data_IF_348907319077
#
_entry.id   IF_348907319077
#
_cell.length_a   1.000
_cell.length_b   1.000
_cell.length_c   1.000
_cell.angle_alpha   90.00
_cell.angle_beta   90.00
_cell.angle_gamma   90.00
#
_symmetry.space_group_name_H-M   'P 1'
#
loop_
_entity.id
_entity.type
_entity.pdbx_description
1 polymer ?
#
# COMPACT_ATOMS: atom_id res chain seq x y z
N UNK A 1 45.17 -19.91 0.53
CA UNK A 1 44.90 -18.37 0.56
C UNK A 1 44.34 -17.53 -0.66
N UNK A 2 43.09 -17.28 0.11
CA UNK A 2 42.26 -16.64 -0.81
C UNK A 2 42.58 -15.08 -0.43
N UNK A 3 43.23 -14.38 -1.87
CA UNK A 3 44.05 -12.73 -1.47
C UNK A 3 42.34 -12.27 -1.47
N UNK A 4 42.31 -11.78 -0.54
CA UNK A 4 41.10 -10.84 -0.40
C UNK A 4 41.52 -9.46 -1.29
N UNK A 5 41.37 -9.48 -2.55
CA UNK A 5 41.66 -7.99 -3.16
C UNK A 5 40.94 -6.68 -2.63
N UNK A 6 42.09 -6.26 -2.46
CA UNK A 6 41.52 -5.12 -1.83
C UNK A 6 40.08 -3.92 -2.55
N UNK A 7 39.05 -3.49 -1.87
CA UNK A 7 38.29 -2.80 -2.28
C UNK A 7 38.71 -1.56 -3.05
N UNK A 8 38.68 -1.05 -4.20
CA UNK A 8 39.04 -0.54 -5.08
C UNK A 8 38.44 1.02 -4.06
N UNK A 9 39.38 1.84 -3.73
CA UNK A 9 39.31 3.28 -3.21
C UNK A 9 39.29 4.58 -4.16
N UNK A 10 38.44 5.79 -3.78
CA UNK A 10 38.81 6.73 -4.23
C UNK A 10 40.11 7.02 -4.54
N UNK A 11 41.06 6.69 -3.77
CA UNK A 11 42.47 7.16 -3.98
C UNK A 11 43.22 6.48 -5.28
N UNK A 12 42.16 5.11 -5.63
CA UNK A 12 43.05 4.66 -6.66
C UNK A 12 42.50 5.28 -8.16
N UNK A 13 41.37 5.52 -7.79
CA UNK A 13 40.48 6.35 -9.27
C UNK A 13 41.28 7.82 -9.05
N UNK A 14 41.88 8.12 -8.55
CA UNK A 14 42.11 10.05 -8.57
C UNK A 14 44.18 9.67 -9.18
N UNK A 15 44.63 7.87 -8.50
CA UNK A 15 46.05 7.94 -9.01
C UNK A 15 45.81 7.33 -10.74
N UNK A 16 44.55 6.73 -11.38
CA UNK A 16 44.62 6.54 -12.54
C UNK A 16 43.90 7.72 -13.38
N UNK A 17 43.05 8.49 -12.48
CA UNK A 17 42.74 9.94 -13.06
C UNK A 17 43.97 11.06 -13.20
N UNK A 18 45.39 10.44 -12.53
CA UNK A 18 45.95 11.71 -12.51
C UNK A 18 45.67 12.91 -11.68
N UNK A 19 45.09 13.12 -10.59
CA UNK A 19 43.73 13.83 -9.99
C UNK A 19 44.09 13.67 -8.66
N UNK A 20 43.61 14.69 -7.66
CA UNK A 20 43.03 14.59 -6.24
C UNK A 20 41.82 14.10 -5.89
N UNK A 21 41.99 13.17 -4.50
CA UNK A 21 41.05 12.54 -4.60
C UNK A 21 39.51 13.20 -4.03
N UNK A 22 39.91 14.76 -3.88
CA UNK A 22 39.47 15.66 -3.59
C UNK A 22 38.10 16.26 -4.77
N UNK A 23 38.69 15.61 -6.27
CA UNK A 23 38.35 16.20 -7.41
C UNK A 23 37.65 15.21 -8.10
N UNK A 24 38.17 13.91 -7.63
CA UNK A 24 36.92 12.50 -7.48
C UNK A 24 35.77 12.68 -6.50
N UNK A 25 36.23 13.37 -5.44
CA UNK A 25 34.86 13.09 -4.67
C UNK A 25 33.64 14.66 -5.50
N UNK A 26 34.17 15.99 -5.79
CA UNK A 26 33.66 16.56 -6.49
C UNK A 26 32.77 15.83 -7.98
N UNK A 27 33.46 15.01 -8.45
CA UNK A 27 32.79 14.74 -9.98
C UNK A 27 32.14 13.21 -9.53
N UNK A 28 32.23 12.20 -8.39
CA UNK A 28 30.96 11.25 -7.86
C UNK A 28 29.76 11.82 -7.40
N UNK A 29 29.95 12.88 -6.66
CA UNK A 29 28.95 13.49 -5.44
C UNK A 29 28.36 14.56 -6.68
N UNK A 30 28.92 15.24 -7.49
CA UNK A 30 28.08 16.58 -8.00
C UNK A 30 28.71 17.64 -6.78
N UNK A 31 29.56 17.91 -6.41
CA UNK A 31 29.79 18.42 -5.66
C UNK A 31 29.86 20.21 -5.90
N UNK A 32 30.13 21.12 -4.57
CA UNK A 32 29.93 22.77 -5.06
C UNK A 32 31.17 23.39 -5.50
N UNK A 33 32.14 22.67 -6.03
CA UNK A 33 33.28 23.54 -6.65
C UNK A 33 33.28 22.60 -8.65
N UNK A 34 33.08 23.35 -9.01
CA UNK A 34 33.31 23.14 -10.42
C UNK A 34 34.72 22.52 -10.86
N UNK A 35 34.45 21.50 -12.06
CA UNK A 35 35.54 20.95 -12.62
C UNK A 35 35.11 20.91 -13.87
N UNK A 36 36.04 20.90 -14.63
CA UNK A 36 36.78 21.10 -15.85
C UNK A 36 35.98 20.09 -16.44
N UNK A 37 35.49 20.05 -17.89
CA UNK A 37 34.96 19.11 -18.78
C UNK A 37 35.71 18.18 -19.16
N UNK A 38 37.07 18.13 -19.71
CA UNK A 38 37.92 17.21 -19.57
C UNK A 38 38.72 16.78 -18.89
N UNK A 39 38.82 17.40 -17.47
CA UNK A 39 38.82 16.41 -16.05
C UNK A 39 38.16 15.06 -15.47
N UNK A 40 36.59 15.94 -15.53
CA UNK A 40 35.03 15.32 -15.44
C UNK A 40 35.33 13.79 -15.91
N UNK A 41 35.70 13.63 -17.60
CA UNK A 41 35.73 13.05 -18.38
C UNK A 41 36.86 11.83 -17.86
N UNK A 42 37.75 12.23 -17.76
CA UNK A 42 38.76 11.85 -17.05
C UNK A 42 39.07 10.61 -15.77
N UNK A 43 38.22 11.19 -15.00
CA UNK A 43 37.81 10.91 -13.73
C UNK A 43 36.40 9.75 -13.96
N UNK A 44 35.68 9.51 -15.12
CA UNK A 44 34.52 8.93 -15.47
C UNK A 44 35.04 7.62 -15.85
N UNK A 45 36.11 7.77 -16.85
CA UNK A 45 36.73 7.00 -17.62
C UNK A 45 37.64 5.99 -16.76
N UNK A 46 38.63 6.44 -15.56
CA UNK A 46 39.22 6.07 -14.57
C UNK A 46 38.30 5.25 -13.34
N UNK A 47 36.80 5.81 -13.28
CA UNK A 47 36.18 4.64 -12.40
C UNK A 47 35.85 3.70 -13.33
N UNK A 48 35.57 3.49 -14.58
CA UNK A 48 35.17 2.52 -15.43
C UNK A 48 36.41 1.39 -15.27
N UNK A 49 37.49 2.01 -15.78
CA UNK A 49 38.78 1.28 -15.46
C UNK A 49 38.86 0.19 -14.48
N UNK A 50 39.02 1.02 -13.28
CA UNK A 50 39.28 0.97 -11.98
C UNK A 50 38.01 -0.13 -11.10
N UNK A 51 37.13 -0.33 -11.71
CA UNK A 51 35.42 -0.74 -11.56
C UNK A 51 35.16 -0.11 -10.31
N UNK A 52 35.38 1.21 -9.78
CA UNK A 52 35.19 1.95 -8.33
C UNK A 52 33.89 2.21 -8.41
N UNK A 53 33.40 1.47 -7.12
CA UNK A 53 31.88 1.93 -7.04
C UNK A 53 31.72 2.36 -5.91
N UNK A 54 30.93 3.54 -5.69
CA UNK A 54 30.90 4.44 -4.73
C UNK A 54 30.10 3.68 -3.39
N UNK A 55 30.54 4.15 -1.91
CA UNK A 55 30.01 3.18 -1.13
C UNK A 55 28.91 4.42 -0.63
N UNK A 56 27.80 3.73 -0.61
CA UNK A 56 26.66 4.33 -0.29
C UNK A 56 26.37 4.68 0.94
N UNK A 57 27.16 4.34 1.91
CA UNK A 57 26.96 4.38 3.46
C UNK A 57 27.91 5.82 3.49
N UNK A 58 29.15 5.87 2.82
CA UNK A 58 29.84 6.87 3.00
C UNK A 58 29.16 8.04 2.20
N UNK A 59 28.37 7.68 1.27
CA UNK A 59 28.06 9.18 0.59
C UNK A 59 26.85 9.43 1.28
N UNK A 60 25.55 8.59 2.13
CA UNK A 60 24.96 8.88 3.05
C UNK A 60 25.26 9.60 4.01
N UNK A 61 26.78 9.41 5.01
CA UNK A 61 27.69 9.97 6.06
C UNK A 61 27.93 11.05 5.88
N UNK A 62 28.50 11.24 4.18
CA UNK A 62 28.50 12.81 4.33
C UNK A 62 27.77 13.93 3.56
N UNK A 63 26.39 13.38 3.55
CA UNK A 63 25.22 13.93 2.72
C UNK A 63 24.59 14.11 3.79
N UNK A 64 24.75 13.41 5.03
CA UNK A 64 23.59 13.59 6.17
C UNK A 64 22.16 13.04 5.46
N UNK A 65 22.10 12.33 4.43
CA UNK A 65 20.80 11.79 3.51
C UNK A 65 21.06 10.94 3.19
N UNK A 66 20.12 9.33 3.50
CA UNK A 66 20.43 7.95 2.67
C UNK A 66 19.62 8.00 1.71
N UNK A 67 18.75 8.92 0.98
CA UNK A 67 17.99 9.00 -0.50
C UNK A 67 16.92 8.10 -0.18
N UNK A 68 16.53 7.45 0.66
CA UNK A 68 15.35 6.58 1.72
C UNK A 68 14.59 6.91 1.97
N UNK A 69 12.93 6.41 1.63
CA UNK A 69 12.04 6.30 2.76
C UNK A 69 11.46 5.11 2.68
N UNK A 70 10.93 5.25 4.00
CA UNK A 70 10.50 3.40 4.43
C UNK A 70 9.01 3.45 4.26
N UNK A 71 8.76 2.64 3.72
CA UNK A 71 7.33 1.89 3.59
C UNK A 71 6.60 0.35 4.29
N UNK A 72 6.20 1.08 5.68
CA UNK A 72 5.42 -0.40 5.96
C UNK A 72 4.38 -0.49 5.21
N UNK A 73 3.82 -2.05 5.00
CA UNK A 73 2.69 -2.38 5.27
C UNK A 73 2.50 -3.83 5.87
N UNK A 74 1.44 -3.83 6.44
CA UNK A 74 0.90 -5.57 7.03
C UNK A 74 0.95 -6.52 6.66
N UNK A 75 1.07 -6.85 5.02
CA UNK A 75 0.97 -7.84 4.52
C UNK A 75 1.06 -7.00 2.54
N UNK A 76 2.27 -7.80 2.41
CA UNK A 76 2.33 -7.07 0.58
C UNK A 76 1.38 -8.23 -0.42
N UNK A 77 1.24 -9.39 0.06
CA UNK A 77 0.06 -10.69 -0.67
C UNK A 77 -0.64 -9.66 -0.53
N UNK A 78 -1.64 -8.70 -0.12
CA UNK A 78 -2.65 -7.90 -0.56
C UNK A 78 -2.53 -7.60 -1.85
N UNK A 79 -3.27 -7.28 -2.60
CA UNK A 79 -3.00 -6.79 -4.06
C UNK A 79 -3.07 -4.99 -4.02
N UNK A 80 -4.18 -4.66 -3.03
CA UNK A 80 -4.42 -3.11 -2.75
C UNK A 80 -2.87 -2.45 -2.34
N UNK A 81 -2.30 -3.24 -1.36
CA UNK A 81 -1.09 -2.74 -0.71
C UNK A 81 0.29 -2.83 -1.80
N UNK A 82 0.08 -3.69 -2.57
CA UNK A 82 1.53 -4.31 -3.40
C UNK A 82 1.37 -3.23 -4.58
N UNK A 83 -0.20 -2.91 -5.10
CA UNK A 83 -0.19 -1.19 -6.06
C UNK A 83 0.28 -0.27 -5.34
N UNK A 84 -0.28 -0.29 -4.03
CA UNK A 84 0.52 1.35 -3.06
C UNK A 84 2.16 1.09 -3.03
N UNK A 85 2.50 0.27 -2.63
CA UNK A 85 4.20 -0.30 -2.77
C UNK A 85 4.67 0.20 -4.16
N UNK A 86 3.79 -0.09 -5.26
CA UNK A 86 4.36 0.50 -6.49
C UNK A 86 4.40 1.76 -6.98
N UNK A 87 3.52 1.92 -6.14
CA UNK A 87 2.80 4.15 -6.68
C UNK A 87 3.69 4.74 -5.83
N UNK A 88 3.81 4.15 -4.51
CA UNK A 88 4.89 4.98 -3.04
C UNK A 88 6.28 4.87 -3.99
N UNK A 89 6.91 3.95 -4.80
CA UNK A 89 8.20 3.58 -5.07
C UNK A 89 8.13 4.69 -6.57
N UNK A 90 7.19 4.64 -7.40
CA UNK A 90 7.08 5.75 -8.59
C UNK A 90 7.41 7.11 -7.80
N UNK A 91 6.62 7.49 -6.92
CA UNK A 91 6.48 8.79 -6.69
C UNK A 91 7.51 9.16 -5.90
N UNK A 92 8.64 8.07 -5.26
CA UNK A 92 9.61 8.35 -4.87
C UNK A 92 10.95 8.45 -5.58
N UNK A 93 10.58 7.77 -6.44
CA UNK A 93 11.96 7.81 -8.07
C UNK A 93 11.71 9.21 -8.37
N UNK A 94 10.73 9.46 -8.86
CA UNK A 94 10.16 10.81 -9.27
C UNK A 94 11.17 12.08 -8.35
N UNK A 95 11.49 11.70 -7.15
CA UNK A 95 11.93 13.14 -6.43
C UNK A 95 13.53 12.27 -5.85
N UNK A 96 14.21 11.45 -6.57
CA UNK A 96 15.12 10.91 -6.90
C UNK A 96 15.94 10.30 -5.17
N UNK A 97 14.58 9.70 -4.95
CA UNK A 97 14.81 8.83 -3.58
C UNK A 97 13.96 7.18 -4.08
N UNK A 98 14.69 6.42 -3.22
CA UNK A 98 14.26 4.72 -3.26
C UNK A 98 13.37 4.41 -2.11
N UNK A 99 12.78 3.26 -2.00
CA UNK A 99 11.95 2.90 -1.22
C UNK A 99 13.05 1.39 -0.21
N UNK A 100 12.41 1.86 1.10
CA UNK A 100 12.77 0.43 1.88
C UNK A 100 11.33 0.14 2.24
N UNK A 101 10.99 -0.99 1.41
CA UNK A 101 9.72 -2.26 1.83
C UNK A 101 10.31 -2.88 3.24
N UNK A 102 9.42 -2.55 4.01
CA UNK A 102 9.06 -3.91 5.43
C UNK A 102 7.53 -4.34 5.05
N UNK A 103 6.99 -5.33 5.50
CA UNK A 103 6.30 -6.19 5.41
C UNK A 103 6.17 -6.77 6.56
N UNK A 104 5.20 -6.49 7.48
CA UNK A 104 4.98 -7.14 8.96
C UNK A 104 4.44 -8.69 8.67
N UNK A 105 3.91 -9.16 7.51
CA UNK A 105 2.89 -10.78 7.46
C UNK A 105 1.46 -10.69 8.54
N UNK A 106 1.00 -9.06 9.25
CA UNK A 106 0.31 -9.04 9.82
C UNK A 106 0.61 -9.70 11.34
N UNK A 107 2.06 -9.51 11.70
CA UNK A 107 2.33 -9.71 12.85
C UNK A 107 2.84 -8.24 13.58
N UNK A 108 2.63 -7.97 14.62
CA UNK A 108 2.78 -6.64 15.25
C UNK A 108 4.41 -7.30 16.01
N UNK A 109 4.94 -7.89 16.45
CA UNK A 109 6.01 -8.17 16.56
C UNK A 109 7.21 -7.74 15.31
N UNK A 110 6.73 -8.27 14.50
CA UNK A 110 7.42 -8.13 13.41
C UNK A 110 7.26 -6.83 12.86
N UNK A 111 6.48 -6.32 13.02
CA UNK A 111 6.08 -4.31 12.53
C UNK A 111 6.71 -3.22 13.86
N UNK A 112 6.98 -4.34 14.78
CA UNK A 112 8.08 -2.82 16.10
C UNK A 112 9.04 -3.85 15.76
N UNK A 113 9.78 -4.65 14.86
CA UNK A 113 11.19 -5.07 14.51
C UNK A 113 11.31 -4.00 13.30
N UNK A 114 10.52 -3.82 12.77
CA UNK A 114 10.77 -3.16 11.13
C UNK A 114 11.28 -1.71 11.69
N UNK A 115 10.20 -0.68 12.36
CA UNK A 115 10.24 0.45 12.60
C UNK A 115 11.17 1.00 13.66
N UNK A 116 12.38 -0.71 14.07
CA UNK A 116 13.79 0.02 14.75
C UNK A 116 14.73 -0.16 13.52
N UNK A 117 14.39 -1.67 12.25
CA UNK A 117 15.11 -1.40 11.36
C UNK A 117 15.42 0.25 10.24
N UNK A 118 14.04 0.54 10.30
CA UNK A 118 14.00 1.66 9.32
C UNK A 118 14.85 2.87 10.10
N UNK A 119 14.73 3.29 11.48
CA UNK A 119 15.58 4.01 12.30
C UNK A 119 16.97 3.76 11.78
N UNK A 120 17.44 2.11 12.42
CA UNK A 120 18.84 1.70 12.19
C UNK A 120 19.45 2.49 10.85
N UNK A 121 18.21 2.42 9.74
CA UNK A 121 18.16 2.43 8.29
C UNK A 121 18.70 3.86 7.80
N UNK A 122 18.22 4.81 8.85
CA UNK A 122 18.12 6.21 8.77
C UNK A 122 16.97 6.74 7.68
N UNK A 123 15.91 6.15 7.27
CA UNK A 123 15.63 6.58 6.25
C UNK A 123 14.84 8.44 6.37
N UNK A 124 14.27 8.69 5.61
CA UNK A 124 14.51 10.43 5.60
C UNK A 124 13.03 10.73 5.98
N UNK A 125 12.09 9.53 5.66
CA UNK A 125 11.00 9.49 6.67
C UNK A 125 9.94 8.12 5.71
N UNK A 126 8.78 8.17 6.33
CA UNK A 126 8.03 6.49 6.83
C UNK A 126 6.81 6.95 6.56
N UNK A 127 6.69 6.48 5.71
CA UNK A 127 5.07 5.91 5.35
C UNK A 127 4.14 4.64 5.75
N UNK A 128 3.47 4.83 7.16
CA UNK A 128 3.28 3.52 7.58
C UNK A 128 1.91 2.94 7.37
N UNK A 129 1.56 2.22 6.91
CA UNK A 129 0.13 1.32 6.96
C UNK A 129 0.52 0.05 8.33
N UNK A 130 -0.68 0.23 9.27
CA UNK A 130 -0.72 -0.79 10.36
C UNK A 130 -1.20 -1.90 10.37
N UNK A 131 -0.81 -2.73 10.72
CA UNK A 131 -1.67 -4.21 11.08
C UNK A 131 -3.00 -3.94 11.49
N UNK A 132 -2.65 -2.76 12.90
CA UNK A 132 -4.29 -2.05 13.31
C UNK A 132 -3.74 -0.90 14.43
N UNK A 133 -3.96 -0.06 13.49
CA UNK A 133 -3.53 1.76 14.26
C UNK A 133 -1.99 1.65 13.99
N UNK A 134 -2.07 2.47 15.10
CA UNK A 134 -0.62 3.82 15.27
C UNK A 134 -0.12 2.53 16.49
N UNK A 135 0.96 2.10 16.53
CA UNK A 135 1.37 1.32 17.62
C UNK A 135 2.64 2.42 18.53
N UNK A 136 2.67 2.49 20.03
CA UNK A 136 3.41 3.22 20.74
C UNK A 136 4.86 3.51 20.01
N UNK A 137 5.20 2.16 19.57
CA UNK A 137 6.75 2.61 18.98
C UNK A 137 6.96 3.75 17.64
N UNK A 138 6.06 3.81 16.58
CA UNK A 138 5.86 4.73 15.62
C UNK A 138 5.74 6.09 16.68
N UNK A 139 5.73 6.62 18.01
CA UNK A 139 5.53 7.79 18.59
C UNK A 139 7.19 8.09 18.81
N UNK A 140 8.18 6.87 18.94
CA UNK A 140 9.57 7.18 19.63
C UNK A 140 10.21 7.86 17.84
N UNK A 141 9.68 7.41 17.06
CA UNK A 141 10.36 8.10 15.50
C UNK A 141 10.10 9.52 15.66
N UNK A 142 9.25 10.47 16.61
CA UNK A 142 8.63 11.83 16.04
C UNK A 142 9.61 12.57 15.61
N UNK A 143 10.76 12.31 16.51
CA UNK A 143 12.31 13.48 16.94
C UNK A 143 13.37 13.23 16.08
N UNK A 144 13.08 12.06 15.18
CA UNK A 144 14.11 11.35 14.18
C UNK A 144 13.85 11.33 13.12
N UNK A 145 12.26 10.92 12.59
CA UNK A 145 11.96 10.28 11.09
C UNK A 145 10.53 10.90 11.03
N UNK A 146 9.97 12.02 10.17
CA UNK A 146 8.84 12.11 9.67
C UNK A 146 8.56 11.07 9.47
N UNK A 147 6.88 10.96 9.75
CA UNK A 147 5.97 9.60 9.75
C UNK A 147 4.63 10.27 8.84
N UNK A 148 4.02 9.26 8.18
CA UNK A 148 2.25 9.75 7.49
C UNK A 148 1.74 8.53 7.63
N UNK A 149 1.15 8.18 8.39
CA UNK A 149 0.09 7.19 8.84
C UNK A 149 -0.85 6.85 7.89
N UNK A 150 -1.17 5.63 7.30
CA UNK A 150 -2.20 5.26 6.65
C UNK A 150 -3.26 5.03 7.23
N UNK A 151 -4.50 5.42 7.14
CA UNK A 151 -6.19 4.94 7.67
C UNK A 151 -6.40 4.57 8.90
N UNK A 152 -5.34 5.60 9.76
CA UNK A 152 -5.38 5.98 11.23
C UNK A 152 -6.15 7.30 11.98
N UNK A 153 -7.10 5.99 12.58
CA UNK A 153 -8.67 6.98 13.04
C UNK A 153 -7.81 7.52 14.37
N UNK A 154 -6.83 7.70 14.99
CA UNK A 154 -6.47 8.54 16.50
C UNK A 154 -6.10 9.62 15.63
N UNK A 155 -5.09 10.14 14.33
CA UNK A 155 -4.64 11.07 14.16
C UNK A 155 -3.46 11.50 14.69
N UNK A 156 -2.78 10.71 15.13
CA UNK A 156 -1.43 10.97 16.20
C UNK A 156 -1.11 12.41 15.93
N UNK A 157 -0.69 13.07 16.95
CA UNK A 157 -0.17 15.13 16.61
C UNK A 157 1.28 14.92 16.24
N UNK A 158 2.39 13.97 16.42
CA UNK A 158 3.61 13.97 15.64
C UNK A 158 3.50 13.40 14.70
N UNK A 159 2.03 12.73 13.79
CA UNK A 159 2.48 12.13 12.17
C UNK A 159 1.84 12.60 11.44
N UNK A 160 1.56 12.99 10.03
CA UNK A 160 0.79 13.21 8.88
C UNK A 160 -0.39 11.61 9.33
N UNK A 161 -1.39 11.80 8.65
CA UNK A 161 -2.29 11.14 8.29
C UNK A 161 -2.94 11.20 6.76
N UNK A 162 -2.95 10.03 6.20
CA UNK A 162 -3.82 10.25 5.16
C UNK A 162 -5.17 8.83 5.07
N UNK A 163 -6.35 9.17 5.07
CA UNK A 163 -7.36 8.77 5.51
C UNK A 163 -8.78 8.40 4.28
N UNK A 164 -8.71 7.35 4.43
CA UNK A 164 -10.31 7.04 3.25
C UNK A 164 -11.43 6.65 4.63
N UNK A 165 -12.70 7.48 4.14
CA UNK A 165 -13.98 7.38 4.65
C UNK A 165 -14.01 5.42 4.03
N UNK A 166 -13.73 4.79 4.87
CA UNK A 166 -14.46 3.33 4.81
C UNK A 166 -15.91 2.71 4.90
N UNK A 167 -16.15 3.73 5.59
CA UNK A 167 -17.91 3.30 6.27
C UNK A 167 -18.34 3.99 5.09
N UNK A 168 -18.02 5.04 4.35
CA UNK A 168 -18.59 5.53 3.15
C UNK A 168 -18.46 5.43 2.22
N UNK A 169 -17.36 4.25 2.31
CA UNK A 169 -16.52 3.51 0.52
C UNK A 169 -17.94 2.55 1.20
N UNK A 170 -17.66 1.83 2.21
CA UNK A 170 -18.65 0.65 2.04
C UNK A 170 -20.29 0.66 2.03
N UNK A 171 -20.24 1.79 2.47
CA UNK A 171 -22.10 2.68 2.22
C UNK A 171 -22.61 2.64 0.70
N UNK A 172 -21.32 3.07 -0.02
CA UNK A 172 -21.62 3.16 -1.93
C UNK A 172 -21.81 2.10 -2.16
N UNK A 173 -21.20 0.92 -1.52
CA UNK A 173 -20.51 -0.26 -2.89
C UNK A 173 -22.31 -1.15 -2.47
N UNK A 174 -22.63 -1.24 -1.07
CA UNK A 174 -23.82 -1.65 -0.60
C UNK A 174 -25.26 -1.21 -1.52
N UNK A 175 -25.32 0.25 -1.24
CA UNK A 175 -26.41 1.09 -1.77
C UNK A 175 -26.46 0.83 -3.56
N UNK A 176 -25.03 0.78 -3.95
CA UNK A 176 -25.34 0.49 -5.66
C UNK A 176 -26.01 -1.00 -5.68
N UNK A 177 -25.81 -1.88 -4.95
CA UNK A 177 -26.06 -2.93 -4.92
C UNK A 177 -27.53 -3.12 -4.60
N UNK A 178 -28.23 -2.65 -3.67
CA UNK A 178 -29.67 -2.01 -3.40
C UNK A 178 -30.70 -1.38 -4.23
N UNK A 179 -29.45 -0.38 -5.20
CA UNK A 179 -29.61 0.28 -6.43
C UNK A 179 -30.29 -0.62 -7.67
N UNK A 180 -29.76 -1.71 -7.57
CA UNK A 180 -29.97 -2.57 -8.39
C UNK A 180 -31.22 -3.84 -7.71
N UNK A 181 -32.06 -3.29 -7.07
CA UNK A 181 -32.86 -4.49 -6.52
C UNK A 181 -32.88 -5.43 -5.59
N UNK A 182 -31.18 -5.72 -4.99
CA UNK A 182 -30.92 -6.18 -4.34
C UNK A 182 -31.62 -6.66 -2.90
N UNK A 183 -31.96 -7.19 -2.59
CA UNK A 183 -33.18 -7.27 -1.14
C UNK A 183 -31.93 -7.70 0.76
N UNK A 184 -31.25 -8.76 -0.19
CA UNK A 184 -31.08 -9.71 1.09
C UNK A 184 -29.45 -9.82 0.69
N UNK A 185 -28.23 -8.41 1.15
CA UNK A 185 -27.09 -8.19 0.89
C UNK A 185 -26.38 -9.19 1.92
N UNK A 186 -25.61 -9.97 1.83
CA UNK A 186 -24.88 -10.18 2.85
C UNK A 186 -23.38 -9.72 2.91
N UNK A 187 -22.71 -9.88 3.42
CA UNK A 187 -21.29 -9.51 4.00
C UNK A 187 -20.08 -10.83 4.53
N UNK A 188 -19.12 -10.38 3.65
CA UNK A 188 -17.63 -11.23 4.49
C UNK A 188 -16.84 -10.21 4.81
N UNK A 189 -16.70 -9.94 6.16
CA UNK A 189 -15.94 -9.01 6.75
C UNK A 189 -14.22 -9.41 6.91
N UNK A 190 -13.85 -8.46 7.44
CA UNK A 190 -12.38 -9.22 7.89
C UNK A 190 -12.72 -9.71 9.48
N UNK A 191 -11.60 -10.24 9.73
CA UNK A 191 -11.24 -10.00 11.48
C UNK A 191 -12.01 -9.42 12.62
N UNK A 192 -13.30 -9.51 13.48
CA UNK A 192 -13.83 -8.54 13.95
C UNK A 192 -12.98 -8.03 14.72
N UNK A 193 -11.69 -8.18 15.21
CA UNK A 193 -10.92 -7.54 16.42
C UNK A 193 -10.10 -6.38 15.52
N UNK A 194 -9.82 -6.43 14.11
CA UNK A 194 -9.78 -4.97 13.34
C UNK A 194 -10.73 -4.16 13.21
N UNK A 195 -10.19 -2.67 13.61
CA UNK A 195 -10.80 -1.48 13.26
C UNK A 195 -11.44 -1.28 11.76
N UNK A 196 -11.13 -1.71 10.92
CA UNK A 196 -11.23 -1.74 9.28
C UNK A 196 -12.67 -2.36 9.13
N UNK A 197 -12.55 -3.60 9.65
CA UNK A 197 -13.68 -4.69 9.67
C UNK A 197 -15.14 -4.15 10.41
N UNK A 198 -14.46 -3.59 11.61
CA UNK A 198 -15.96 -2.83 12.42
C UNK A 198 -16.46 -1.61 11.10
N UNK A 199 -15.37 -0.67 11.20
CA UNK A 199 -16.25 0.31 10.19
C UNK A 199 -17.09 -0.14 9.04
N UNK A 200 -16.14 -1.41 7.97
CA UNK A 200 -17.00 -1.36 7.35
C UNK A 200 -18.06 -2.13 7.07
N UNK A 201 -18.36 -2.42 8.25
CA UNK A 201 -19.54 -3.20 8.99
C UNK A 201 -20.64 -2.62 9.20
N UNK A 202 -20.27 -1.43 10.10
CA UNK A 202 -20.90 -0.44 9.92
C UNK A 202 -21.76 0.46 8.79
N UNK A 203 -20.76 0.64 7.72
CA UNK A 203 -20.90 1.14 6.64
C UNK A 203 -21.78 0.21 5.49
N UNK A 204 -21.76 -1.46 6.00
CA UNK A 204 -22.75 -2.01 5.39
C UNK A 204 -24.39 -1.94 5.77
N UNK A 205 -24.08 -2.30 7.07
CA UNK A 205 -25.52 -1.68 8.10
C UNK A 205 -26.21 -0.96 7.96
N UNK A 206 -25.30 0.41 8.18
CA UNK A 206 -25.77 1.59 7.88
C UNK A 206 -26.66 2.06 6.46
N UNK A 207 -26.26 1.64 5.02
CA UNK A 207 -26.51 0.96 3.59
C UNK A 207 -28.06 0.21 3.73
N UNK A 208 -27.64 -0.68 4.78
CA UNK A 208 -29.32 -1.67 4.08
C UNK A 208 -30.55 -0.73 5.25
N UNK A 209 -30.18 0.02 6.23
CA UNK A 209 -31.16 0.68 6.86
C UNK A 209 -31.59 1.95 6.42
N UNK A 210 -30.62 2.38 5.40
CA UNK A 210 -30.80 3.93 4.38
C UNK A 210 -32.20 3.50 3.63
N UNK A 211 -31.89 2.34 2.67
CA UNK A 211 -32.84 1.42 1.66
C UNK A 211 -33.98 0.93 2.58
N UNK A 212 -34.33 0.63 3.87
CA UNK A 212 -35.26 0.21 4.53
C UNK A 212 -34.83 -1.46 4.62
N UNK A 213 -33.89 -2.31 3.88
CA UNK A 213 -33.51 -3.48 4.13
C UNK A 213 -33.29 -3.96 5.12
N UNK A 214 -33.68 -5.34 5.79
CA UNK A 214 -33.25 -6.11 6.77
C UNK A 214 -31.87 -6.55 7.13
N UNK A 215 -31.31 -6.14 8.00
CA UNK A 215 -29.66 -6.54 8.83
C UNK A 215 -29.98 -7.95 9.26
N UNK A 216 -29.41 -9.09 8.53
CA UNK A 216 -29.55 -10.22 9.34
C UNK A 216 -28.04 -10.81 9.67
N UNK A 217 -27.75 -10.85 10.79
CA UNK A 217 -26.66 -11.64 11.18
C UNK A 217 -26.69 -12.48 10.64
N UNK A 218 -27.05 -13.42 10.25
CA UNK A 218 -26.81 -14.90 9.22
C UNK A 218 -26.05 -14.45 8.38
N UNK A 219 -26.35 -13.40 7.38
CA UNK A 219 -25.46 -13.22 5.75
C UNK A 219 -24.09 -12.55 6.60
N UNK A 220 -23.80 -12.51 7.65
CA UNK A 220 -22.26 -12.19 8.12
C UNK A 220 -21.51 -12.86 8.02
N UNK A 221 -20.24 -13.09 7.33
CA UNK A 221 -19.53 -14.01 8.33
C UNK A 221 -18.41 -13.21 7.81
N UNK A 222 -17.08 -13.56 9.17
CA UNK A 222 -16.19 -13.46 9.15
C UNK A 222 -14.72 -14.18 8.84
N UNK A 223 -13.97 -13.67 8.12
CA UNK A 223 -13.10 -14.26 7.56
C UNK A 223 -11.87 -13.58 7.00
N UNK A 224 -10.22 -14.30 7.28
CA UNK A 224 -8.92 -13.52 7.18
C UNK A 224 -9.31 -12.53 5.80
N UNK A 225 -8.85 -11.82 5.91
CA UNK A 225 -8.49 -10.54 4.31
C UNK A 225 -7.31 -11.35 2.88
N UNK A 226 -7.99 -12.64 2.76
CA UNK A 226 -7.45 -13.39 1.83
C UNK A 226 -8.39 -14.24 0.66
N UNK A 227 -8.07 -14.72 0.01
CA UNK A 227 -8.28 -15.32 -1.72
C UNK A 227 -9.58 -16.56 -1.32
N UNK A 228 -8.69 -17.62 0.56
CA UNK A 228 -8.69 -18.80 0.78
C UNK A 228 -9.78 -18.25 1.59
N UNK A 229 -10.05 -17.07 2.84
CA UNK A 229 -10.69 -16.86 3.83
C UNK A 229 -12.22 -16.40 3.04
N UNK A 230 -12.12 -15.84 2.22
CA UNK A 230 -13.20 -14.87 1.25
C UNK A 230 -13.85 -16.76 0.77
N UNK A 231 -13.39 -17.42 -0.19
CA UNK A 231 -14.38 -19.29 -0.69
C UNK A 231 -14.85 -19.42 0.50
N UNK A 232 -14.08 -20.21 1.60
CA UNK A 232 -14.69 -20.52 2.60
C UNK A 232 -15.97 -19.98 3.63
N UNK A 233 -15.83 -18.70 3.25
CA UNK A 233 -16.67 -17.73 4.04
C UNK A 233 -18.15 -17.40 2.96
N UNK A 234 -17.53 -17.85 1.74
CA UNK A 234 -18.39 -17.77 0.50
C UNK A 234 -19.46 -19.39 0.37
N UNK A 235 -18.71 -20.47 0.49
CA UNK A 235 -18.96 -21.92 0.71
C UNK A 235 -19.62 -21.70 2.09
N UNK A 236 -19.69 -21.25 3.27
CA UNK A 236 -20.97 -21.29 4.11
C UNK A 236 -21.84 -20.66 4.19
N UNK A 237 -22.10 -19.21 3.02
CA UNK A 237 -23.23 -18.72 3.12
C UNK A 237 -24.38 -19.36 1.93
N UNK A 238 -23.28 -20.17 0.78
CA UNK A 238 -23.89 -20.99 -0.06
C UNK A 238 -24.77 -22.27 0.42
N UNK A 239 -24.21 -22.94 1.30
CA UNK A 239 -24.50 -24.03 2.04
C UNK A 239 -25.67 -23.50 3.28
N UNK A 240 -25.59 -22.58 3.49
CA UNK A 240 -26.55 -22.21 4.24
C UNK A 240 -28.03 -22.17 4.19
N UNK A 241 -28.98 -22.53 5.43
CA UNK A 241 -30.68 -22.31 4.63
C UNK A 241 -30.92 -20.76 4.09
N UNK A 242 -30.30 -20.00 4.31
CA UNK A 242 -30.46 -18.50 4.06
C UNK A 242 -30.05 -17.81 3.25
N UNK A 243 -31.53 -17.57 2.60
CA UNK A 243 -31.54 -16.81 0.67
C UNK A 243 -30.60 -15.88 0.87
N UNK A 244 -29.91 -15.08 0.34
CA UNK A 244 -29.07 -13.81 -0.76
C UNK A 244 -28.97 -13.85 -1.79
N UNK A 245 -29.17 -12.64 -2.44
CA UNK A 245 -29.18 -12.10 -3.75
C UNK A 245 -28.34 -10.45 -4.28
N UNK A 246 -27.61 -10.43 -3.27
CA UNK A 246 -26.24 -9.92 -3.12
C UNK A 246 -25.51 -10.08 -1.48
N UNK A 247 -23.87 -10.06 -2.43
CA UNK A 247 -22.79 -10.23 -1.49
C UNK A 247 -21.76 -8.47 -1.43
N UNK A 248 -21.35 -8.19 -0.15
CA UNK A 248 -20.18 -6.81 -0.25
C UNK A 248 -19.50 -7.67 0.51
N UNK A 249 -17.92 -7.87 -0.40
CA UNK A 249 -17.14 -8.23 0.55
C UNK A 249 -16.17 -7.23 0.77
N UNK A 250 -15.99 -7.20 2.24
CA UNK A 250 -14.97 -5.90 3.11
C UNK A 250 -13.63 -5.86 1.80
N UNK A 251 -13.11 -6.82 1.05
CA UNK A 251 -11.59 -6.35 -0.16
C UNK A 251 -11.89 -7.54 -1.44
N UNK A 252 -11.51 -7.11 -1.97
CA UNK A 252 -11.44 -7.54 -3.37
C UNK A 252 -10.61 -8.98 -3.67
N UNK A 253 -9.49 -9.31 -2.28
CA UNK A 253 -9.25 -10.41 -2.54
C UNK A 253 -10.24 -11.41 -1.58
N UNK A 254 -11.12 -11.13 -0.86
CA UNK A 254 -12.25 -12.26 -0.57
C UNK A 254 -13.09 -12.20 -1.35
N UNK A 255 -13.72 -11.11 -2.50
CA UNK A 255 -14.85 -11.14 -3.64
C UNK A 255 -13.89 -12.13 -4.46
N UNK A 256 -12.53 -12.35 -4.71
CA UNK A 256 -12.31 -13.38 -5.83
C UNK A 256 -12.61 -14.53 -5.07
N UNK A 257 -12.88 -14.83 -3.86
CA UNK A 257 -12.34 -15.98 -3.29
C UNK A 257 -14.24 -16.39 -3.71
N UNK A 258 -14.91 -15.69 -3.19
CA UNK A 258 -16.15 -15.75 -2.93
C UNK A 258 -16.52 -16.40 -4.69
N UNK A 259 -16.33 -15.49 -5.63
CA UNK A 259 -16.65 -16.00 -7.00
C UNK A 259 -15.94 -17.29 -7.22
N UNK A 260 -14.82 -17.90 -7.05
CA UNK A 260 -14.54 -18.66 -7.19
C UNK A 260 -15.78 -20.07 -6.09
N UNK A 261 -16.20 -19.74 -5.30
CA UNK A 261 -17.22 -20.64 -4.51
C UNK A 261 -18.66 -20.42 -5.70
N UNK A 262 -18.97 -19.44 -5.49
CA UNK A 262 -20.01 -19.36 -6.32
C UNK A 262 -19.71 -20.35 -7.80
N UNK A 263 -18.74 -20.47 -8.85
CA UNK A 263 -18.55 -20.56 -9.60
C UNK A 263 -18.75 -22.79 -9.52
N UNK A 264 -18.16 -22.77 -8.40
CA UNK A 264 -18.49 -24.00 -8.22
C UNK A 264 -19.70 -24.88 -7.75
N UNK A 265 -20.24 -23.95 -7.13
CA UNK A 265 -21.63 -24.35 -6.80
C UNK A 265 -22.68 -24.17 -7.68
N UNK A 266 -22.60 -23.71 -9.03
CA UNK A 266 -23.15 -23.26 -9.81
C UNK A 266 -23.71 -21.81 -9.83
N UNK A 267 -23.85 -21.35 -8.44
CA UNK A 267 -24.25 -19.94 -8.40
C UNK A 267 -24.04 -18.71 -9.30
N UNK A 268 -24.69 -18.17 -10.29
CA UNK A 268 -24.37 -16.81 -11.38
C UNK A 268 -24.90 -16.12 -10.65
N UNK A 269 -23.32 -14.97 -10.80
CA UNK A 269 -22.80 -13.94 -10.74
C UNK A 269 -22.86 -13.04 -11.98
N UNK A 270 -23.66 -11.89 -12.43
CA UNK A 270 -24.92 -11.22 -11.09
C UNK A 270 -26.48 -11.59 -11.08
N UNK A 271 -26.49 -12.96 -11.90
CA UNK A 271 -28.36 -13.32 -12.24
C UNK A 271 -28.53 -13.63 -10.60
N UNK A 272 -27.99 -14.29 -9.90
CA UNK A 272 -28.90 -15.31 -8.71
C UNK A 272 -27.87 -14.23 -7.90
N UNK A 273 -26.37 -13.62 -6.91
CA UNK A 273 -26.03 -13.23 -6.23
C UNK A 273 -25.01 -12.04 -7.17
N UNK A 274 -25.70 -10.60 -6.80
CA UNK A 274 -24.69 -9.65 -7.12
C UNK A 274 -23.26 -9.17 -6.11
N UNK A 275 -22.64 -8.91 -6.98
CA UNK A 275 -21.02 -8.42 -6.08
C UNK A 275 -20.61 -7.74 -5.62
N UNK A 276 -20.44 -6.63 -4.91
CA UNK A 276 -19.28 -5.77 -4.99
C UNK A 276 -18.63 -5.57 -3.69
N UNK A 277 -17.24 -5.05 -4.07
CA UNK A 277 -16.10 -5.42 -2.78
C UNK A 277 -15.39 -4.22 -2.82
N UNK A 278 -14.58 -3.54 -1.43
CA UNK A 278 -13.90 -2.60 -1.16
C UNK A 278 -12.60 -2.52 -2.02
N UNK A 279 -11.32 -1.91 -1.53
CA UNK A 279 -9.99 -2.03 -2.01
C UNK A 279 -9.85 -2.82 -3.90
N UNK A 280 -10.49 -2.14 -4.51
CA UNK A 280 -10.30 -2.76 -6.05
C UNK A 280 -9.31 -2.51 -6.59
N UNK A 281 -8.31 -3.25 -7.27
CA UNK A 281 -7.24 -2.99 -8.22
C UNK A 281 -7.61 -3.56 -9.14
N UNK A 282 -6.40 -3.26 -10.30
CA UNK A 282 -6.51 -3.80 -11.54
C UNK A 282 -6.88 -5.34 -12.11
N UNK A 283 -6.95 -5.95 -11.15
CA UNK A 283 -7.13 -7.27 -11.37
C UNK A 283 -8.56 -7.55 -11.24
N UNK A 284 -9.11 -6.84 -10.60
CA UNK A 284 -10.88 -6.63 -10.51
C UNK A 284 -11.24 -7.00 -11.98
N UNK A 285 -10.97 -6.18 -12.75
CA UNK A 285 -11.19 -5.85 -14.65
C UNK A 285 -11.09 -7.12 -15.10
N UNK A 286 -10.08 -8.13 -14.77
CA UNK A 286 -10.29 -9.17 -15.28
C UNK A 286 -10.77 -10.88 -14.37
N UNK A 287 -11.31 -10.49 -13.30
CA UNK A 287 -12.33 -11.67 -13.00
C UNK A 287 -13.19 -11.70 -13.69
N UNK A 288 -13.80 -12.74 -13.80
CA UNK A 288 -15.35 -13.49 -14.26
C UNK A 288 -16.16 -13.79 -13.53
N UNK A 289 -17.26 -12.99 -13.55
CA UNK A 289 -17.71 -11.74 -14.26
C UNK A 289 -16.35 -10.72 -13.43
N UNK A 290 -16.55 -9.05 -13.97
CA UNK A 290 -15.35 -8.06 -13.61
C UNK A 290 -15.84 -7.89 -12.50
N UNK A 291 -15.37 -7.54 -11.64
CA UNK A 291 -16.01 -7.33 -10.78
C UNK A 291 -15.61 -5.40 -10.22
N UNK A 292 -17.28 -5.43 -9.92
CA UNK A 292 -17.71 -4.07 -9.10
C UNK A 292 -16.48 -3.53 -7.77
N UNK A 293 -16.01 -2.47 -7.85
CA UNK A 293 -14.89 -2.78 -6.64
C UNK A 293 -15.04 -0.91 -6.14
N UNK A 294 -15.30 -0.49 -5.34
CA UNK A 294 -14.98 0.74 -4.81
C UNK A 294 -12.62 0.64 -4.59
N UNK A 295 -12.41 1.56 -5.87
CA UNK A 295 -10.94 1.61 -6.20
C UNK A 295 -10.33 2.98 -4.80
N UNK A 296 -9.57 2.86 -4.83
CA UNK A 296 -8.72 3.59 -4.26
C UNK A 296 -8.00 4.92 -5.75
N UNK A 297 -7.74 5.88 -5.54
CA UNK A 297 -7.11 6.72 -6.65
C UNK A 297 -5.64 6.51 -5.99
N UNK A 298 -4.45 5.27 -6.41
CA UNK A 298 -4.05 4.44 -5.35
C UNK A 298 -2.62 5.52 -5.57
N UNK A 299 -2.47 5.70 -7.18
CA UNK A 299 -1.40 6.72 -7.85
C UNK A 299 -1.29 8.18 -6.99
N UNK A 300 -2.23 8.65 -7.07
CA UNK A 300 -2.91 10.41 -6.30
C UNK A 300 -2.74 10.51 -5.08
N UNK A 301 -3.20 9.33 -4.55
CA UNK A 301 -2.76 8.74 -2.67
C UNK A 301 -1.59 9.37 -2.82
N UNK A 302 -0.69 7.93 -3.38
CA UNK A 302 0.67 7.91 -3.09
C UNK A 302 1.86 9.29 -3.32
N UNK A 303 1.15 9.53 -4.25
CA UNK A 303 1.98 11.02 -4.64
C UNK A 303 1.89 12.15 -3.90
N UNK A 304 0.42 12.19 -3.32
CA UNK A 304 0.20 13.29 -2.13
C UNK A 304 0.36 13.02 -0.60
N UNK A 305 0.73 11.57 -0.58
CA UNK A 305 1.38 11.00 0.76
C UNK A 305 2.98 11.21 0.81
N UNK A 306 3.84 10.83 -0.41
CA UNK A 306 5.07 11.09 -0.41
C UNK A 306 5.40 12.34 -0.57
N UNK A 307 4.57 13.12 -1.33
CA UNK A 307 4.71 14.95 -1.07
C UNK A 307 4.30 15.42 -0.09
N UNK A 308 3.14 14.95 1.26
CA UNK A 308 3.05 15.73 2.71
C UNK A 308 4.42 15.34 3.51
N UNK A 309 5.11 14.06 3.16
CA UNK A 309 5.92 13.34 4.01
C UNK A 309 7.20 13.96 4.09
N UNK A 310 7.32 14.88 2.56
CA UNK A 310 9.04 15.31 2.82
C UNK A 310 8.72 16.51 2.68
N UNK A 311 7.42 17.55 2.04
CA UNK A 311 7.31 19.38 2.31
C UNK A 311 6.78 19.45 3.83
N UNK A 312 5.64 18.84 4.51
CA UNK A 312 4.80 19.67 5.12
C UNK A 312 5.71 19.40 6.99
N UNK A 313 5.67 20.82 7.34
CA UNK A 313 6.55 21.08 8.39
C UNK A 313 5.63 20.75 9.43
N UNK A 314 4.26 20.62 9.36
CA UNK A 314 3.68 20.11 10.65
C UNK A 314 2.51 19.07 10.14
N UNK A 315 1.58 17.96 11.07
CA UNK A 315 1.23 17.06 11.01
C UNK A 315 0.06 17.62 9.90
N UNK A 316 -0.80 16.58 9.20
CA UNK A 316 -1.78 17.07 8.66
C UNK A 316 -2.67 15.97 8.14
N UNK A 317 -3.60 16.09 7.91
CA UNK A 317 -5.16 14.91 7.74
C UNK A 317 -5.41 15.10 6.04
N UNK A 318 -5.07 14.19 5.79
CA UNK A 318 -5.27 14.39 4.11
C UNK A 318 -6.22 13.41 4.10
N UNK A 319 -6.99 13.52 2.74
CA UNK A 319 -8.31 12.91 2.67
C UNK A 319 -8.34 12.02 1.31
N UNK A 320 -7.87 10.66 1.29
CA UNK A 320 -7.84 9.48 0.38
C UNK A 320 -8.62 9.69 -0.40
N UNK A 321 -8.37 9.81 -2.29
CA UNK A 321 -9.79 9.93 -3.25
C UNK A 321 -9.53 8.52 -3.52
N UNK A 322 -11.02 8.21 -3.81
CA UNK A 322 -11.72 7.02 -4.34
C UNK A 322 -12.60 6.87 -5.01
N UNK A 323 -13.55 5.87 -5.52
CA UNK A 323 -14.94 6.05 -6.53
C UNK A 323 -15.24 4.50 -6.71
N UNK A 324 -16.37 4.36 -6.57
CA UNK A 324 -17.18 3.18 -7.26
C UNK A 324 -16.74 2.94 -8.43
N UNK A 325 -16.27 2.05 -8.77
CA UNK A 325 -16.15 1.41 -10.58
C UNK A 325 -17.04 0.16 -10.69
N UNK A 326 -17.61 0.47 -11.06
CA UNK A 326 -19.57 -0.18 -11.81
C UNK A 326 -18.60 -1.43 -12.53
N UNK A 327 -18.68 -2.50 -12.26
CA UNK A 327 -18.71 -3.53 -13.44
C UNK A 327 -19.52 -4.76 -13.44
N UNK A 328 -19.13 -5.93 -14.28
CA UNK A 328 -20.50 -6.60 -14.54
C UNK A 328 -20.75 -7.64 -13.17
N UNK A 329 -20.01 -7.64 -12.15
CA UNK A 329 -20.38 -8.07 -11.06
C UNK A 329 -21.88 -7.70 -10.60
N UNK A 330 -21.87 -6.99 -10.33
CA UNK A 330 -22.98 -6.06 -9.77
C UNK A 330 -24.42 -6.23 -10.99
N UNK A 331 -24.41 -6.40 -11.90
CA UNK A 331 -25.02 -6.10 -13.29
C UNK A 331 -25.30 -4.98 -14.26
N UNK A 332 -24.39 -4.05 -13.76
CA UNK A 332 -24.03 -3.09 -14.94
C UNK A 332 -23.29 -3.67 -15.95
N UNK A 333 -23.46 -3.15 -17.20
CA UNK A 333 -22.47 -3.16 -18.38
C UNK A 333 -21.22 -2.58 -18.09
N UNK A 334 -20.23 -3.39 -18.55
CA UNK A 334 -18.91 -3.23 -18.10
C UNK A 334 -18.37 -2.53 -19.57
N UNK A 335 -17.95 -1.25 -18.89
CA UNK A 335 -17.08 -0.85 -19.51
C UNK A 335 -15.33 -0.95 -19.38
N UNK A 336 -15.08 -1.76 -20.35
CA UNK A 336 -13.55 -2.39 -20.98
C UNK A 336 -12.98 -1.34 -20.89
N UNK A 337 -12.36 -0.22 -19.93
CA UNK A 337 -11.32 0.68 -20.61
C UNK A 337 -9.80 0.34 -19.92
#
# INVERSE_FOLDING_TARGET
MHDRGGRVTRKDVARVAGTSVAVVSYVVNNGPRPVSKALRERVIEAIKETGYRPNGVAKALALGTTGTIGLLVPNIKNPYLSELAHAVGNAARQRGLNILLGDSADDRQQEASLLENFVLNRVEGLLFYGVDGCPPELEKLRDTTRVLVFDSWDSPSFAHCMRLDEGAAAFKAVDHLAEHGRQRIAMITGPLDQRNSRIRMQGWAEALRARGLQEDSNLLQSAPYSRSGGYQAGEKLIESAVDFDGLFAANESQAVGFLAACSEAGVSVPKDVAVAALNGTSMGSFTIPSLTTFEQCVADNAESAVECLLQANEPQLLAAQGDLIRRSSCGCESSYV
#
